data_IF_413105696061
#
_entry.id   IF_413105696061
#
_cell.length_a   1.000
_cell.length_b   1.000
_cell.length_c   1.000
_cell.angle_alpha   90.00
_cell.angle_beta   90.00
_cell.angle_gamma   90.00
#
_symmetry.space_group_name_H-M   'P 1'
#
loop_
_entity.id
_entity.type
_entity.pdbx_description
1 polymer ?
#
# COMPACT_ATOMS: atom_id res chain seq x y z
N UNK A 1 51.32 13.14 -8.20
CA UNK A 1 50.77 14.12 -7.10
C UNK A 1 49.68 13.59 -6.10
N UNK A 2 49.82 13.72 -4.61
CA UNK A 2 49.24 13.42 -3.89
C UNK A 2 48.67 14.63 -3.04
N UNK A 3 47.39 14.84 -3.27
CA UNK A 3 46.41 15.90 -2.38
C UNK A 3 46.33 15.39 -0.93
N UNK A 4 47.11 15.93 0.11
CA UNK A 4 47.07 16.20 1.27
C UNK A 4 45.28 16.90 2.04
N UNK A 5 44.57 16.62 1.99
CA UNK A 5 43.42 17.85 2.79
C UNK A 5 43.19 17.51 4.36
N UNK A 6 43.81 17.89 4.95
CA UNK A 6 43.77 18.23 6.22
C UNK A 6 43.60 19.77 7.00
N UNK A 7 42.38 19.71 7.20
CA UNK A 7 41.79 21.02 7.86
C UNK A 7 40.37 20.89 8.34
N UNK A 8 40.33 20.36 9.74
CA UNK A 8 39.55 20.75 10.84
C UNK A 8 38.91 21.92 10.69
N UNK A 9 37.57 22.48 10.61
CA UNK A 9 37.20 23.33 11.88
C UNK A 9 35.43 22.92 11.90
N UNK A 10 35.30 23.17 13.39
CA UNK A 10 33.64 22.37 13.93
C UNK A 10 33.07 23.55 13.74
N UNK A 11 31.56 23.45 13.56
CA UNK A 11 31.05 23.70 14.40
C UNK A 11 29.39 23.28 13.57
N UNK A 12 28.43 22.21 13.46
CA UNK A 12 26.94 22.15 13.68
C UNK A 12 26.91 21.18 15.04
N UNK A 13 26.79 21.60 15.75
CA UNK A 13 25.99 20.97 16.99
C UNK A 13 24.40 20.66 16.75
N UNK A 14 24.06 19.30 16.28
CA UNK A 14 22.64 18.95 16.96
C UNK A 14 22.84 17.33 17.09
N UNK A 15 22.95 17.25 18.33
CA UNK A 15 22.70 16.11 18.84
C UNK A 15 21.33 15.54 18.28
N UNK A 16 21.63 13.93 17.65
CA UNK A 16 20.71 13.10 17.32
C UNK A 16 19.42 12.35 18.51
N UNK A 17 18.72 12.77 18.49
CA UNK A 17 18.38 12.16 20.14
C UNK A 17 18.87 10.74 20.39
N UNK A 18 19.53 10.07 21.11
CA UNK A 18 20.18 8.72 21.65
C UNK A 18 18.97 7.83 21.13
N UNK A 19 19.28 6.93 20.70
CA UNK A 19 18.56 5.72 20.37
C UNK A 19 18.26 4.97 21.76
N UNK A 20 17.17 5.30 21.98
CA UNK A 20 16.38 4.27 23.84
C UNK A 20 17.44 3.19 23.60
N UNK A 21 18.17 3.09 24.80
CA UNK A 21 19.19 1.46 25.22
C UNK A 21 18.26 0.65 25.08
N UNK A 22 16.86 0.37 25.58
CA UNK A 22 15.98 -0.48 26.16
C UNK A 22 14.57 -0.03 24.88
N UNK A 23 14.98 -1.68 23.56
CA UNK A 23 13.85 -1.50 22.98
C UNK A 23 12.64 -2.32 23.60
N UNK A 24 11.44 -1.64 24.51
CA UNK A 24 10.78 -2.01 24.86
C UNK A 24 10.39 -3.03 23.99
N UNK A 25 10.10 -4.51 24.89
CA UNK A 25 10.03 -5.77 24.20
C UNK A 25 8.52 -5.76 23.01
N UNK A 26 8.86 -5.50 21.91
CA UNK A 26 7.57 -4.97 21.29
C UNK A 26 7.07 -6.33 20.85
N UNK A 27 5.91 -5.91 21.65
CA UNK A 27 4.81 -7.04 21.90
C UNK A 27 4.58 -7.46 20.57
N UNK A 28 4.78 -8.95 20.05
CA UNK A 28 4.54 -9.90 18.81
C UNK A 28 3.40 -9.37 18.82
N UNK A 29 2.26 -9.99 17.43
CA UNK A 29 1.99 -8.68 17.17
C UNK A 29 0.19 -9.56 17.66
N UNK A 30 -0.41 -8.61 18.75
CA UNK A 30 -1.81 -8.66 18.56
C UNK A 30 -2.27 -8.01 17.36
N UNK A 31 -2.53 -8.60 16.60
CA UNK A 31 -3.66 -8.55 15.47
C UNK A 31 -4.81 -7.46 16.31
N UNK A 32 -5.32 -6.69 15.04
CA UNK A 32 -5.74 -5.08 15.17
C UNK A 32 -6.96 -5.44 15.82
N UNK A 33 -7.22 -4.67 16.96
CA UNK A 33 -8.24 -4.45 17.89
C UNK A 33 -9.48 -4.27 16.81
N UNK A 34 -10.55 -4.77 17.42
CA UNK A 34 -12.04 -4.42 16.31
C UNK A 34 -12.13 -2.75 15.91
N UNK A 35 -11.89 -2.10 16.90
CA UNK A 35 -12.13 -0.61 16.59
C UNK A 35 -11.33 0.25 15.31
N UNK A 36 -9.76 -0.81 15.59
CA UNK A 36 -8.69 -0.75 14.37
C UNK A 36 -8.90 -1.21 13.19
N UNK A 37 -9.80 -2.18 13.59
CA UNK A 37 -10.42 -2.84 11.78
C UNK A 37 -11.00 -2.28 11.52
N UNK A 38 -12.26 -1.56 11.85
CA UNK A 38 -13.35 -0.24 11.50
C UNK A 38 -12.88 0.67 10.99
N UNK A 39 -11.88 1.38 12.05
CA UNK A 39 -11.48 3.06 11.31
C UNK A 39 -10.67 2.14 10.27
N UNK A 40 -9.82 1.43 10.21
CA UNK A 40 -8.51 0.71 8.73
C UNK A 40 -9.48 0.51 7.58
N UNK A 41 -10.94 0.12 7.80
CA UNK A 41 -11.49 -0.26 6.11
C UNK A 41 -12.29 1.23 6.15
N UNK A 42 -12.49 2.34 6.74
CA UNK A 42 -12.93 3.12 6.88
C UNK A 42 -11.77 4.49 5.85
N UNK A 43 -10.54 4.16 6.39
CA UNK A 43 -9.14 5.19 5.60
C UNK A 43 -9.44 4.42 4.47
N UNK A 44 -9.42 2.79 4.33
CA UNK A 44 -9.35 2.63 2.75
C UNK A 44 -10.37 2.42 1.72
N UNK A 45 -11.24 2.94 2.50
CA UNK A 45 -13.06 3.41 1.76
C UNK A 45 -12.40 5.03 1.50
N UNK A 46 -12.01 5.70 2.42
CA UNK A 46 -11.98 6.97 1.77
C UNK A 46 -10.41 7.23 0.64
N UNK A 47 -10.28 6.52 0.34
CA UNK A 47 -8.84 6.18 -0.52
C UNK A 47 -7.60 6.09 -0.34
N UNK A 48 -7.13 5.82 1.28
CA UNK A 48 -5.90 5.69 1.54
C UNK A 48 -5.67 4.41 1.15
N UNK A 49 -4.19 3.52 0.72
CA UNK A 49 -3.67 2.36 0.52
C UNK A 49 -3.10 1.75 1.99
N UNK A 50 -3.22 0.74 1.71
CA UNK A 50 -3.09 -0.46 2.92
C UNK A 50 -1.94 0.11 4.01
N UNK A 51 -0.67 0.63 3.18
CA UNK A 51 0.78 1.43 3.75
C UNK A 51 0.42 2.66 4.49
N UNK A 52 -0.47 3.30 3.59
CA UNK A 52 -0.75 4.44 4.13
C UNK A 52 -1.44 4.73 5.64
N UNK A 53 -2.41 3.91 5.20
CA UNK A 53 -3.15 3.33 7.02
C UNK A 53 -3.26 3.01 7.55
N UNK A 54 -1.43 2.24 7.44
CA UNK A 54 -0.96 1.27 8.40
C UNK A 54 -0.25 2.22 9.26
N UNK A 55 0.39 3.23 8.60
CA UNK A 55 0.98 4.51 9.14
C UNK A 55 0.31 5.80 9.93
N UNK A 56 -1.08 5.62 9.53
CA UNK A 56 -1.53 7.13 9.61
C UNK A 56 -2.37 5.81 11.25
N UNK A 57 -2.55 5.10 11.35
CA UNK A 57 -3.35 4.09 13.10
C UNK A 57 -2.18 3.91 13.63
N UNK A 58 -1.18 3.81 13.59
CA UNK A 58 -0.13 3.47 14.18
C UNK A 58 0.31 1.96 14.49
N UNK A 59 -0.25 1.09 13.14
CA UNK A 59 -0.13 -0.10 13.28
C UNK A 59 1.11 -0.82 12.42
N UNK A 60 1.61 -1.91 12.70
CA UNK A 60 2.73 -2.65 11.84
C UNK A 60 2.06 -3.30 10.70
N UNK A 61 2.55 -3.27 9.69
CA UNK A 61 2.06 -4.10 8.62
C UNK A 61 2.25 -5.56 8.67
N UNK A 62 2.79 -6.27 9.94
CA UNK A 62 3.00 -7.61 10.42
C UNK A 62 1.87 -7.88 11.55
N UNK A 63 1.00 -7.28 12.08
CA UNK A 63 -0.01 -6.86 12.62
C UNK A 63 -1.05 -6.94 11.49
N UNK A 64 -1.30 -6.27 10.58
CA UNK A 64 -2.49 -6.39 9.84
C UNK A 64 -1.70 -7.92 8.88
N UNK A 65 -1.13 -8.39 8.98
CA UNK A 65 -0.82 -9.52 8.01
C UNK A 65 -1.73 -10.65 8.78
N UNK A 66 -0.86 -10.65 10.33
CA UNK A 66 -1.86 -11.55 11.09
C UNK A 66 -3.16 -11.47 11.08
N UNK A 67 -3.76 -10.29 11.16
CA UNK A 67 -5.23 -10.20 11.39
C UNK A 67 -5.52 -10.39 10.03
N UNK A 68 -5.20 -10.39 9.01
CA UNK A 68 -5.72 -10.73 7.77
C UNK A 68 -5.52 -12.59 7.51
N UNK A 69 -4.50 -12.74 8.04
CA UNK A 69 -4.48 -14.68 8.43
C UNK A 69 -5.88 -15.52 9.12
N UNK A 70 -6.01 -14.69 9.99
CA UNK A 70 -6.91 -15.36 11.19
C UNK A 70 -8.08 -14.61 11.51
N UNK A 71 -8.73 -13.51 9.99
CA UNK A 71 -9.86 -12.88 10.00
C UNK A 71 -10.17 -12.80 8.50
N UNK A 72 -11.15 -13.95 8.17
CA UNK A 72 -11.27 -14.12 6.45
C UNK A 72 -12.65 -13.33 6.07
N UNK A 73 -13.26 -12.71 6.89
CA UNK A 73 -14.67 -11.78 6.87
C UNK A 73 -13.78 -10.08 6.80
N UNK A 74 -12.93 -9.96 7.46
CA UNK A 74 -11.81 -8.73 7.45
C UNK A 74 -11.21 -8.57 6.35
N UNK A 75 -10.64 -9.80 5.71
CA UNK A 75 -10.00 -9.70 4.33
C UNK A 75 -10.98 -9.63 3.15
N UNK A 76 -11.94 -10.00 3.09
CA UNK A 76 -13.13 -9.93 1.99
C UNK A 76 -13.64 -8.96 2.11
N UNK A 77 -13.75 -7.83 2.92
CA UNK A 77 -14.56 -6.78 3.25
C UNK A 77 -13.16 -5.42 2.24
N UNK A 78 -12.24 -6.12 2.94
CA UNK A 78 -10.70 -5.06 1.89
C UNK A 78 -11.06 -5.42 0.71
N UNK A 79 -11.10 -6.87 0.34
CA UNK A 79 -10.97 -7.49 -1.35
C UNK A 79 -12.72 -6.50 -1.72
N UNK A 80 -13.42 -6.06 -1.14
CA UNK A 80 -14.76 -5.42 -1.83
C UNK A 80 -14.34 -4.02 -2.14
N UNK A 81 -13.57 -3.69 -0.61
CA UNK A 81 -13.33 -2.16 -1.09
C UNK A 81 -12.59 -2.06 -2.24
N UNK A 82 -11.40 -2.61 -2.36
CA UNK A 82 -10.58 -2.94 -3.52
C UNK A 82 -10.94 -3.24 -5.02
N UNK A 83 -11.77 -3.63 -5.15
CA UNK A 83 -12.95 -4.11 -6.23
C UNK A 83 -13.42 -2.94 -6.42
N UNK A 84 -14.39 -2.66 -5.94
CA UNK A 84 -14.99 -1.04 -6.12
C UNK A 84 -14.05 -0.34 -6.52
N UNK A 85 -13.39 0.08 -5.86
CA UNK A 85 -12.29 1.46 -5.61
C UNK A 85 -11.22 0.94 -8.05
N UNK A 86 -11.34 -0.42 -7.80
CA UNK A 86 -10.43 -0.77 -9.26
C UNK A 86 -11.90 -0.55 -10.37
N UNK A 87 -13.15 -0.80 -9.50
CA UNK A 87 -14.20 -0.64 -10.90
C UNK A 87 -14.54 1.07 -11.19
N UNK A 88 -14.37 1.69 -10.46
CA UNK A 88 -14.09 3.28 -9.88
C UNK A 88 -13.35 3.96 -11.00
N UNK A 89 -12.02 3.58 -10.87
CA UNK A 89 -10.90 3.78 -11.73
C UNK A 89 -10.57 3.17 -13.00
N UNK A 90 -11.62 2.27 -13.67
CA UNK A 90 -12.17 1.65 -14.84
C UNK A 90 -12.82 2.58 -14.83
N UNK A 91 -14.16 2.86 -14.81
CA UNK A 91 -14.59 4.11 -15.07
C UNK A 91 -14.27 5.08 -15.61
N UNK A 92 -13.72 6.06 -14.60
CA UNK A 92 -12.73 6.88 -14.82
C UNK A 92 -11.57 6.80 -16.28
N UNK A 93 -11.06 5.82 -16.61
CA UNK A 93 -10.40 5.66 -17.32
C UNK A 93 -11.20 5.51 -18.99
N UNK A 94 -12.33 4.91 -18.66
CA UNK A 94 -12.60 5.03 -20.05
C UNK A 94 -13.40 6.12 -20.64
N UNK A 95 -14.58 6.71 -19.10
CA UNK A 95 -14.43 7.96 -19.66
C UNK A 95 -13.10 9.11 -20.29
N UNK A 96 -12.21 8.59 -19.45
CA UNK A 96 -11.16 9.75 -20.30
C UNK A 96 -10.78 9.44 -21.92
N UNK A 97 -10.67 7.83 -21.69
CA UNK A 97 -10.72 7.34 -23.50
C UNK A 97 -11.32 8.09 -24.10
N UNK A 98 -12.54 7.98 -23.78
CA UNK A 98 -14.11 8.66 -24.68
C UNK A 98 -13.68 10.15 -24.91
N UNK A 99 -13.36 10.86 -24.11
CA UNK A 99 -12.75 11.93 -23.94
C UNK A 99 -11.74 12.79 -25.14
N UNK A 100 -10.84 11.49 -25.57
CA UNK A 100 -9.72 11.19 -26.59
C UNK A 100 -8.40 11.27 -25.51
N UNK A 101 -8.39 10.83 -24.36
CA UNK A 101 -7.44 10.74 -23.87
C UNK A 101 -6.66 8.84 -24.13
N UNK A 102 -5.81 9.25 -25.31
CA UNK A 102 -5.17 8.14 -26.20
C UNK A 102 -3.74 7.46 -24.82
N UNK A 103 -3.58 7.95 -23.40
CA UNK A 103 -2.90 7.02 -22.75
C UNK A 103 -3.81 6.04 -21.82
N UNK A 104 -5.04 6.59 -21.98
CA UNK A 104 -6.08 5.68 -21.30
C UNK A 104 -6.66 4.80 -21.92
N UNK A 105 -6.82 5.19 -23.45
CA UNK A 105 -7.22 3.92 -24.18
C UNK A 105 -5.82 2.74 -24.78
N UNK A 106 -4.97 3.49 -25.07
CA UNK A 106 -3.89 2.53 -24.85
C UNK A 106 -3.99 1.80 -23.87
N UNK A 107 -4.28 1.92 -22.45
CA UNK A 107 -4.42 1.05 -21.22
C UNK A 107 -5.18 0.25 -21.30
N UNK A 108 -6.56 0.66 -21.63
CA UNK A 108 -7.42 -0.53 -21.51
C UNK A 108 -7.35 -1.14 -22.87
N UNK A 109 -7.09 -1.47 -24.08
CA UNK A 109 -6.40 -1.67 -25.19
C UNK A 109 -5.52 -3.04 -24.21
N UNK A 110 -4.32 -2.58 -24.29
CA UNK A 110 -3.32 -3.39 -23.57
C UNK A 110 -3.89 -4.29 -22.18
N UNK A 111 -4.72 -3.81 -21.27
CA UNK A 111 -5.50 -4.84 -20.59
C UNK A 111 -6.48 -5.66 -20.78
N UNK A 112 -6.97 -5.53 -22.56
CA UNK A 112 -8.21 -6.39 -22.97
C UNK A 112 -7.41 -7.28 -23.36
N UNK A 113 -5.76 -6.63 -24.17
CA UNK A 113 -5.19 -8.49 -24.99
C UNK A 113 -4.87 -9.17 -24.16
N UNK A 114 -4.18 -8.89 -22.69
CA UNK A 114 -3.69 -9.60 -22.00
C UNK A 114 -4.77 -10.42 -20.91
N UNK A 115 -6.28 -10.16 -21.42
CA UNK A 115 -7.55 -10.63 -20.86
C UNK A 115 -7.41 -12.02 -22.02
N UNK A 116 -7.50 -11.43 -22.73
CA UNK A 116 -8.00 -12.50 -23.93
C UNK A 116 -6.86 -13.55 -24.17
N UNK A 117 -5.52 -13.22 -23.78
CA UNK A 117 -4.42 -14.56 -23.96
C UNK A 117 -4.47 -15.27 -22.51
N UNK A 118 -5.00 -14.81 -21.40
CA UNK A 118 -5.19 -15.58 -20.46
C UNK A 118 -6.53 -16.54 -20.59
N UNK A 119 -7.58 -16.23 -21.29
CA UNK A 119 -8.33 -17.30 -21.23
C UNK A 119 -7.86 -18.31 -22.18
N UNK A 120 -7.23 -18.04 -23.46
CA UNK A 120 -6.96 -18.99 -24.39
C UNK A 120 -6.03 -19.63 -23.95
N UNK A 121 -5.37 -19.29 -22.59
CA UNK A 121 -4.44 -20.57 -22.23
C UNK A 121 -5.37 -21.15 -20.76
N UNK A 122 -6.53 -21.07 -20.39
CA UNK A 122 -7.70 -22.28 -19.95
C UNK A 122 -7.86 -23.31 -20.59
N UNK A 123 -7.31 -24.31 -20.94
CA UNK A 123 -7.41 -25.29 -21.86
C UNK A 123 -9.03 -25.43 -20.71
N UNK A 124 -10.31 -25.83 -21.62
CA UNK A 124 -11.23 -26.59 -21.16
C UNK A 124 -11.13 -27.62 -20.73
N UNK A 125 -11.66 -27.94 -19.87
CA UNK A 125 -11.59 -29.33 -18.69
C UNK A 125 -13.07 -30.02 -18.95
#
# INVERSE_FOLDING_TARGET
MRFRFDSDDKTWHANPPLLDPNPKPNPDPEGLDPQQRIEFLRLLHDGLGRVSACARLGISIRSLQATLAECPSFRRAIDQIELIRAERLYSALFIAALNGDTRAALFLLARHDREIERRARRPEK
#
